data_IF_417990565232
#
_entry.id   IF_417990565232
#
_cell.length_a   1.000
_cell.length_b   1.000
_cell.length_c   1.000
_cell.angle_alpha   90.00
_cell.angle_beta   90.00
_cell.angle_gamma   90.00
#
_symmetry.space_group_name_H-M   'P 1'
#
loop_
_entity.id
_entity.type
_entity.pdbx_description
1 polymer ?
#
# COMPACT_ATOMS: atom_id res chain seq x y z
N UNK A 1 7.22 -9.48 -20.57
CA UNK A 1 6.68 -8.21 -20.06
C UNK A 1 7.65 -7.74 -19.11
N UNK A 2 8.02 -6.33 -19.41
CA UNK A 2 9.05 -5.56 -18.47
C UNK A 2 8.11 -4.89 -16.89
N UNK A 3 8.57 -5.27 -16.15
CA UNK A 3 8.36 -5.20 -14.56
C UNK A 3 8.20 -3.43 -14.64
N UNK A 4 6.84 -3.36 -13.94
CA UNK A 4 5.92 -1.80 -13.56
C UNK A 4 6.88 -0.93 -12.46
N UNK A 5 7.67 -1.88 -11.59
CA UNK A 5 8.60 -1.61 -10.80
C UNK A 5 9.84 -2.12 -10.65
N UNK A 6 10.70 -1.69 -10.81
CA UNK A 6 12.25 -3.07 -10.35
C UNK A 6 13.12 -2.25 -9.44
N UNK A 7 13.12 -2.65 -8.25
CA UNK A 7 14.37 -2.19 -7.29
C UNK A 7 15.95 -3.40 -7.67
N UNK A 8 16.91 -2.82 -7.20
CA UNK A 8 18.24 -3.08 -7.46
C UNK A 8 19.16 -3.06 -6.79
N UNK A 9 19.44 -3.62 -5.84
CA UNK A 9 20.65 -3.60 -4.82
C UNK A 9 20.71 -2.59 -3.73
N UNK A 10 19.23 -2.09 -3.74
CA UNK A 10 19.15 -0.88 -3.03
C UNK A 10 19.81 -1.00 -1.73
N UNK A 11 20.43 -0.04 -1.51
CA UNK A 11 20.90 0.46 0.39
C UNK A 11 20.26 1.62 0.70
N UNK A 12 19.16 1.79 1.89
CA UNK A 12 18.84 2.88 2.68
C UNK A 12 19.05 2.67 3.78
N UNK A 13 18.99 4.29 4.55
CA UNK A 13 18.93 4.06 5.54
C UNK A 13 19.23 6.09 6.42
N UNK A 14 19.18 6.02 7.66
CA UNK A 14 18.68 7.28 8.03
C UNK A 14 20.55 7.73 8.61
N UNK A 15 21.22 8.95 8.43
CA UNK A 15 22.40 8.99 8.39
C UNK A 15 23.65 8.30 8.76
N UNK A 16 24.15 7.74 9.56
CA UNK A 16 25.08 6.30 9.86
C UNK A 16 24.11 5.16 9.77
N UNK A 17 22.93 5.07 10.10
CA UNK A 17 22.35 4.08 10.17
C UNK A 17 22.06 3.70 9.16
N UNK A 18 22.46 2.21 8.22
CA UNK A 18 21.78 1.23 7.35
C UNK A 18 20.81 0.52 7.40
N UNK A 19 19.41 0.93 7.27
CA UNK A 19 18.34 0.07 7.21
C UNK A 19 18.05 -1.00 6.59
N UNK A 20 18.43 -0.84 5.09
CA UNK A 20 18.49 -1.66 3.95
C UNK A 20 19.93 -2.06 3.76
N UNK A 21 20.09 -3.21 3.69
CA UNK A 21 21.33 -3.39 2.72
C UNK A 21 21.90 -3.78 1.36
N UNK A 22 20.64 -4.61 0.70
CA UNK A 22 20.51 -5.22 -0.25
C UNK A 22 19.14 -5.63 -0.76
N UNK A 23 18.39 -4.86 -1.28
CA UNK A 23 17.26 -5.18 -1.53
C UNK A 23 17.06 -5.01 -2.84
N UNK A 24 16.64 -6.46 -3.51
CA UNK A 24 16.20 -6.71 -5.19
C UNK A 24 15.19 -7.24 -4.90
N UNK A 25 14.17 -6.25 -5.87
CA UNK A 25 13.02 -7.20 -5.97
C UNK A 25 12.20 -6.86 -7.66
N UNK A 26 10.97 -7.27 -8.20
CA UNK A 26 10.06 -6.75 -9.22
C UNK A 26 9.16 -6.98 -8.98
N UNK A 27 8.27 -5.97 -9.49
CA UNK A 27 6.83 -5.71 -9.56
C UNK A 27 6.41 -6.03 -10.96
N UNK A 28 5.45 -7.02 -11.46
CA UNK A 28 4.58 -7.25 -12.77
C UNK A 28 3.78 -6.56 -12.84
N UNK A 29 3.16 -6.17 -13.90
CA UNK A 29 1.80 -5.33 -14.53
C UNK A 29 0.85 -6.44 -14.11
N UNK A 30 -0.30 -5.25 -13.41
CA UNK A 30 -1.58 -6.31 -12.31
C UNK A 30 -1.27 -7.37 -11.83
N UNK A 31 0.12 -7.29 -10.80
CA UNK A 31 0.64 -7.89 -9.99
C UNK A 31 0.12 -6.90 -8.46
N UNK A 32 -0.65 -7.82 -7.49
CA UNK A 32 -0.50 -7.56 -6.37
C UNK A 32 0.69 -7.95 -5.51
N UNK A 33 1.66 -7.04 -5.22
CA UNK A 33 3.40 -7.63 -4.57
C UNK A 33 2.60 -6.81 -3.05
N UNK A 34 2.90 -7.37 -2.15
CA UNK A 34 3.21 -7.89 -0.53
C UNK A 34 4.28 -7.22 -0.30
N UNK A 35 4.96 -6.09 0.48
CA UNK A 35 5.89 -6.04 1.56
C UNK A 35 6.12 -6.60 2.67
N UNK A 36 6.95 -7.57 3.39
CA UNK A 36 5.98 -8.09 4.87
C UNK A 36 7.61 -8.12 5.74
N UNK A 37 7.36 -8.03 7.07
CA UNK A 37 8.55 -8.19 7.57
C UNK A 37 8.14 -7.64 9.17
N UNK A 38 9.26 -8.00 9.84
CA UNK A 38 8.93 -7.63 11.31
C UNK A 38 9.15 -6.34 11.59
N UNK A 39 8.49 -5.79 12.78
CA UNK A 39 8.40 -4.26 13.15
C UNK A 39 10.10 -3.75 13.40
N UNK A 40 10.46 -2.59 12.34
CA UNK A 40 11.39 -2.06 12.24
C UNK A 40 12.42 -2.60 11.49
N UNK A 41 11.72 -3.92 10.30
CA UNK A 41 12.90 -4.15 9.39
C UNK A 41 13.10 -3.30 8.21
N UNK A 42 12.54 -2.24 8.04
CA UNK A 42 12.73 -1.60 7.12
C UNK A 42 11.58 -1.11 5.97
N UNK A 43 10.47 -1.84 6.42
CA UNK A 43 9.14 -1.65 5.20
C UNK A 43 8.73 -0.15 4.60
N UNK A 44 8.71 0.54 5.67
CA UNK A 44 8.45 2.10 5.49
C UNK A 44 9.67 2.98 4.96
N UNK A 45 11.24 2.11 5.21
CA UNK A 45 12.02 3.00 4.64
C UNK A 45 12.12 2.56 3.22
N UNK A 46 11.53 1.56 2.59
CA UNK A 46 11.46 0.98 1.73
C UNK A 46 10.57 1.48 0.48
N UNK A 47 9.67 1.86 1.41
CA UNK A 47 8.49 2.57 0.25
C UNK A 47 8.60 3.79 0.38
N UNK A 48 9.62 4.64 1.26
CA UNK A 48 9.72 6.16 1.12
C UNK A 48 10.96 6.12 0.19
N UNK A 49 11.84 5.26 -0.31
CA UNK A 49 12.88 5.52 -0.55
C UNK A 49 12.22 5.01 -2.54
N UNK A 50 11.14 4.43 -2.46
CA UNK A 50 11.17 4.07 -3.62
C UNK A 50 9.80 5.26 -3.87
N UNK A 51 9.51 6.20 -2.95
CA UNK A 51 8.66 7.43 -3.04
C UNK A 51 9.22 8.31 -3.40
N UNK A 52 10.62 8.34 -3.69
CA UNK A 52 11.44 9.57 -3.07
C UNK A 52 11.19 10.16 -1.88
N UNK A 53 10.45 10.11 -0.85
CA UNK A 53 10.37 10.84 0.21
C UNK A 53 12.08 11.07 0.93
N UNK A 54 12.64 9.89 0.78
CA UNK A 54 14.20 10.18 0.99
C UNK A 54 15.26 9.35 0.03
N UNK A 55 15.91 9.37 0.23
CA UNK A 55 17.02 9.26 -1.05
C UNK A 55 17.71 8.06 -0.48
N UNK A 56 18.11 7.41 -1.50
CA UNK A 56 18.88 6.29 -1.75
C UNK A 56 20.32 6.21 -1.17
N UNK A 57 21.14 5.19 -0.52
CA UNK A 57 22.69 5.28 -0.41
C UNK A 57 23.21 4.80 -1.68
N UNK A 58 22.79 3.72 -1.81
CA UNK A 58 23.00 2.74 -3.22
C UNK A 58 22.08 2.14 -4.04
N UNK A 59 22.16 1.69 -4.86
CA UNK A 59 21.15 0.94 -5.79
C UNK A 59 20.29 1.61 -6.55
N UNK A 60 19.41 1.15 -7.41
CA UNK A 60 18.86 2.02 -8.35
C UNK A 60 16.93 0.93 -8.67
N UNK A 61 16.44 2.10 -8.65
CA UNK A 61 14.65 2.05 -8.56
C UNK A 61 14.89 2.60 -9.81
N UNK A 62 13.76 1.66 -11.18
CA UNK A 62 12.69 1.75 -12.53
C UNK A 62 12.03 1.66 -11.61
N UNK A 63 10.79 2.86 -12.40
CA UNK A 63 9.57 2.89 -12.37
C UNK A 63 9.26 3.00 -13.90
N UNK A 64 8.42 1.76 -14.57
CA UNK A 64 7.57 1.97 -15.76
C UNK A 64 8.88 1.80 -16.77
N UNK A 65 9.97 0.61 -16.74
CA UNK A 65 11.18 0.97 -17.03
C UNK A 65 12.11 2.24 -17.16
N UNK A 66 11.52 3.17 -16.42
CA UNK A 66 12.41 4.49 -16.53
C UNK A 66 13.50 4.45 -15.22
N UNK A 67 14.27 4.55 -15.20
CA UNK A 67 15.80 4.48 -14.18
C UNK A 67 15.29 5.89 -13.11
N UNK A 68 15.14 6.20 -12.20
CA UNK A 68 14.84 6.87 -11.32
C UNK A 68 16.15 7.42 -10.47
N UNK A 69 17.19 8.83 -11.16
CA UNK A 69 17.92 9.15 -10.44
C UNK A 69 17.69 9.41 -8.93
N UNK A 70 18.45 9.05 -7.65
CA UNK A 70 18.01 9.40 -6.34
C UNK A 70 18.51 11.00 -6.02
N UNK A 71 19.14 11.90 -7.39
CA UNK A 71 19.45 12.88 -7.00
C UNK A 71 18.09 13.87 -8.05
N UNK A 72 17.39 13.78 -8.54
CA UNK A 72 16.55 14.38 -9.42
C UNK A 72 14.95 13.72 -8.72
N UNK A 73 14.14 14.76 -8.43
CA UNK A 73 12.47 14.49 -8.44
C UNK A 73 12.13 13.30 -9.65
N UNK A 74 11.44 12.32 -9.06
CA UNK A 74 10.23 11.83 -10.63
C UNK A 74 9.85 12.19 -11.37
N UNK A 75 10.05 12.63 -12.40
CA UNK A 75 9.56 13.33 -13.19
C UNK A 75 7.95 13.40 -13.60
N UNK A 76 7.18 14.12 -13.56
CA UNK A 76 5.92 14.44 -13.63
C UNK A 76 5.40 13.38 -14.56
N UNK A 77 5.54 13.20 -15.29
CA UNK A 77 5.13 11.86 -16.17
C UNK A 77 5.06 10.42 -15.50
N UNK A 78 5.66 10.27 -14.67
CA UNK A 78 5.89 8.97 -14.17
C UNK A 78 5.12 9.06 -12.92
N UNK A 79 5.29 10.07 -12.18
CA UNK A 79 4.77 10.58 -11.19
C UNK A 79 3.21 10.34 -11.10
N UNK A 80 2.38 10.87 -12.12
CA UNK A 80 0.96 11.05 -12.66
C UNK A 80 0.60 9.31 -12.43
N UNK A 81 1.58 8.89 -12.89
CA UNK A 81 1.23 7.40 -13.28
C UNK A 81 1.00 6.60 -11.72
N UNK A 82 1.59 7.09 -11.03
CA UNK A 82 1.21 6.50 -9.53
C UNK A 82 0.56 6.95 -8.34
N UNK A 83 -0.50 6.06 -7.90
CA UNK A 83 -0.97 6.75 -6.79
C UNK A 83 -0.32 6.20 -5.55
N UNK A 84 -1.09 6.84 -4.18
CA UNK A 84 -0.24 6.84 -2.84
C UNK A 84 -1.19 6.69 -1.79
N UNK A 85 -1.92 5.61 -0.80
CA UNK A 85 -2.89 5.65 0.13
C UNK A 85 -1.17 5.18 1.66
N UNK A 86 -1.35 6.61 2.53
CA UNK A 86 -0.84 6.47 3.45
C UNK A 86 -1.73 5.89 4.13
N UNK A 87 -1.12 5.02 5.40
CA UNK A 87 -1.44 4.61 6.55
C UNK A 87 -2.35 5.75 7.11
N UNK A 88 -2.60 6.79 7.56
CA UNK A 88 -3.49 7.22 8.23
C UNK A 88 -4.36 8.24 6.95
N UNK A 89 -4.50 7.99 6.07
CA UNK A 89 -5.20 8.71 4.46
C UNK A 89 -4.35 9.83 4.28
N UNK A 90 -4.07 10.51 5.38
CA UNK A 90 -3.59 11.94 5.30
C UNK A 90 -4.37 13.03 4.19
N UNK A 91 -5.95 12.78 4.60
CA UNK A 91 -6.16 14.11 4.06
C UNK A 91 -6.51 14.92 4.66
N UNK A 92 -6.68 15.96 3.85
CA UNK A 92 -6.71 17.39 4.24
C UNK A 92 -8.11 17.71 4.93
N UNK A 93 -8.35 18.03 6.65
CA UNK A 93 -8.88 18.15 7.74
C UNK A 93 -9.72 19.14 7.15
N UNK A 94 -9.39 20.42 6.26
CA UNK A 94 -10.58 21.44 5.89
C UNK A 94 -10.98 21.62 4.40
N UNK A 95 -11.14 20.39 4.20
CA UNK A 95 -11.34 20.20 2.63
C UNK A 95 -12.34 18.82 3.07
N UNK A 96 -13.60 19.05 1.91
CA UNK A 96 -14.44 17.47 1.97
C UNK A 96 -13.61 16.68 1.02
N UNK A 97 -14.43 15.90 1.41
CA UNK A 97 -13.60 14.28 0.28
C UNK A 97 -13.83 14.31 -0.84
N UNK A 98 -14.70 15.42 -1.69
CA UNK A 98 -14.27 15.78 -3.08
C UNK A 98 -13.35 16.67 -3.61
N UNK A 99 -13.46 17.58 -2.24
CA UNK A 99 -11.93 18.22 -2.13
C UNK A 99 -10.92 17.86 -2.14
N UNK A 100 -10.90 16.88 -1.34
CA UNK A 100 -9.65 15.87 -1.23
C UNK A 100 -8.92 15.08 -2.47
N UNK A 101 -10.04 14.37 -3.08
CA UNK A 101 -10.01 13.56 -3.95
C UNK A 101 -9.68 14.27 -5.34
N UNK A 102 -9.75 15.80 -5.57
CA UNK A 102 -9.86 16.87 -6.53
C UNK A 102 -8.28 17.14 -6.36
N UNK A 103 -7.67 16.77 -5.22
CA UNK A 103 -6.50 17.70 -5.54
C UNK A 103 -5.31 17.02 -6.48
N UNK A 104 -5.00 16.04 -6.78
CA UNK A 104 -4.00 15.36 -7.98
C UNK A 104 -4.37 16.45 -9.32
N UNK A 105 -6.04 16.28 -9.25
CA UNK A 105 -6.43 17.08 -10.72
C UNK A 105 -6.04 18.49 -10.93
N UNK A 106 -6.30 18.97 -10.12
CA UNK A 106 -5.75 20.64 -9.48
C UNK A 106 -4.56 20.94 -9.52
N UNK A 107 -3.75 20.01 -9.36
CA UNK A 107 -2.45 20.08 -9.19
C UNK A 107 -1.46 19.75 -10.53
N UNK A 108 -1.60 18.64 -11.02
CA UNK A 108 -1.02 17.90 -12.61
C UNK A 108 -2.11 18.22 -13.63
N UNK A 109 -3.51 18.33 -13.72
CA UNK A 109 -4.29 18.93 -15.03
C UNK A 109 -4.81 20.04 -14.27
N UNK A 110 -4.30 21.24 -14.16
CA UNK A 110 -4.48 22.75 -14.00
C UNK A 110 -6.26 23.47 -15.40
N UNK A 111 -5.15 23.01 -16.50
CA UNK A 111 -5.88 23.00 -17.83
C UNK A 111 -7.64 22.41 -18.05
N UNK A 112 -7.69 21.40 -16.77
CA UNK A 112 -9.28 20.70 -16.78
C UNK A 112 -10.67 21.89 -16.26
N UNK A 113 -11.45 21.85 -17.24
CA UNK A 113 -12.39 22.46 -16.66
C UNK A 113 -13.04 22.16 -15.29
N UNK A 114 -13.72 22.65 -14.11
CA UNK A 114 -14.02 22.45 -13.22
C UNK A 114 -15.39 21.38 -13.01
N UNK A 115 -15.92 21.51 -13.93
CA UNK A 115 -17.19 20.52 -14.22
C UNK A 115 -16.37 18.78 -14.79
N UNK A 116 -15.60 19.27 -15.87
CA UNK A 116 -14.79 17.90 -15.66
C UNK A 116 -14.04 17.11 -14.59
N UNK A 117 -13.46 18.05 -13.67
CA UNK A 117 -13.34 17.57 -12.54
C UNK A 117 -13.70 16.72 -11.65
N UNK A 118 -15.41 17.72 -11.36
CA UNK A 118 -15.97 16.92 -10.93
C UNK A 118 -16.62 16.06 -11.04
N UNK A 119 -16.87 15.69 -12.39
CA UNK A 119 -17.47 14.48 -13.21
C UNK A 119 -16.15 13.33 -13.03
N UNK A 120 -14.91 13.78 -12.79
CA UNK A 120 -14.04 12.65 -12.07
C UNK A 120 -13.67 12.44 -10.77
N UNK A 121 -14.28 13.67 -10.37
CA UNK A 121 -13.95 12.78 -8.71
C UNK A 121 -15.15 12.17 -8.32
N UNK A 122 -16.33 12.47 -8.44
CA UNK A 122 -17.73 11.66 -8.69
C UNK A 122 -17.60 9.83 -8.90
N UNK A 123 -17.11 9.86 -9.96
CA UNK A 123 -16.91 9.05 -10.75
C UNK A 123 -15.78 7.75 -9.55
N UNK A 124 -14.63 8.42 -9.60
CA UNK A 124 -13.33 7.86 -8.84
C UNK A 124 -14.12 7.62 -7.16
N UNK A 125 -15.02 8.37 -6.88
CA UNK A 125 -15.98 8.51 -5.15
C UNK A 125 -16.93 7.29 -5.36
N UNK A 126 -17.08 6.60 -6.62
CA UNK A 126 -18.07 5.50 -6.80
C UNK A 126 -17.54 4.55 -7.02
N UNK A 127 -16.30 4.66 -7.46
CA UNK A 127 -15.26 3.68 -7.63
C UNK A 127 -15.05 2.93 -6.27
N UNK A 128 -14.90 3.75 -5.08
CA UNK A 128 -14.46 3.51 -3.65
C UNK A 128 -15.31 2.66 -3.26
N UNK A 129 -16.79 3.20 -3.60
CA UNK A 129 -18.29 3.38 -2.98
C UNK A 129 -18.82 4.05 -1.85
N UNK A 130 -18.49 5.50 -2.12
CA UNK A 130 -18.10 6.86 -1.27
C UNK A 130 -19.05 8.25 -1.61
N UNK A 131 -19.16 7.85 -2.78
CA UNK A 131 -20.24 8.91 -3.60
C UNK A 131 -20.94 9.57 -2.88
N UNK A 132 -21.73 9.08 -1.75
CA UNK A 132 -22.59 9.48 -0.85
C UNK A 132 -22.31 10.89 0.18
N UNK A 133 -20.89 10.31 0.48
CA UNK A 133 -20.21 11.17 0.84
C UNK A 133 -19.50 12.74 0.75
N UNK A 134 -19.68 13.00 -0.87
CA UNK A 134 -18.99 13.36 -1.30
C UNK A 134 -18.64 15.26 -0.93
N UNK A 135 -19.80 15.37 -0.71
CA UNK A 135 -19.49 16.74 0.67
C UNK A 135 -19.41 16.89 2.09
N UNK A 136 -19.01 15.70 2.67
CA UNK A 136 -18.49 15.48 4.11
C UNK A 136 -17.10 15.49 4.31
N UNK A 137 -16.83 15.82 5.11
CA UNK A 137 -15.62 16.28 5.87
C UNK A 137 -14.64 15.06 6.45
N UNK A 138 -13.34 14.97 6.16
CA UNK A 138 -12.96 14.07 7.21
C UNK A 138 -13.33 13.56 8.38
N UNK A 139 -12.98 14.72 9.28
CA UNK A 139 -14.22 14.38 10.63
C UNK A 139 -15.20 14.13 10.94
N UNK A 140 -15.84 13.91 9.53
CA UNK A 140 -17.65 13.19 9.72
C UNK A 140 -17.86 11.40 9.11
N UNK A 141 -16.41 11.23 8.78
CA UNK A 141 -16.23 9.79 8.02
C UNK A 141 -15.59 8.37 9.44
N UNK A 142 -16.41 7.63 9.06
CA UNK A 142 -15.76 6.59 9.87
C UNK A 142 -14.46 5.60 8.87
N UNK A 143 -13.71 4.95 9.96
CA UNK A 143 -12.15 4.99 9.60
C UNK A 143 -11.85 4.30 8.53
N UNK A 144 -12.79 3.40 7.70
CA UNK A 144 -12.93 2.37 6.72
C UNK A 144 -13.28 4.11 5.23
N UNK A 145 -14.09 5.14 5.72
CA UNK A 145 -15.06 5.83 4.98
C UNK A 145 -13.43 6.73 4.56
N UNK A 146 -12.57 7.53 5.90
CA UNK A 146 -11.27 7.96 5.30
C UNK A 146 -10.09 7.19 4.34
N UNK A 147 -10.67 5.97 4.35
CA UNK A 147 -9.11 5.04 3.92
C UNK A 147 -9.75 5.28 2.81
N UNK A 148 -11.43 4.87 2.44
CA UNK A 148 -11.64 4.96 0.75
C UNK A 148 -11.60 6.60 0.45
N UNK A 149 -11.62 7.44 1.11
CA UNK A 149 -11.74 8.84 0.10
C UNK A 149 -10.24 8.70 0.23
N UNK A 150 -9.02 8.68 0.90
CA UNK A 150 -8.34 8.38 0.41
C UNK A 150 -7.61 7.71 -0.77
N UNK A 151 -7.93 6.78 -1.11
CA UNK A 151 -8.18 5.59 -2.12
C UNK A 151 -8.42 6.45 -3.18
N UNK A 152 -9.91 7.22 -3.36
CA UNK A 152 -10.71 8.04 -4.18
C UNK A 152 -9.29 9.43 -4.95
N UNK A 153 -8.66 9.79 -4.05
CA UNK A 153 -7.91 10.68 -4.19
C UNK A 153 -6.52 9.71 -4.96
N UNK A 154 -6.15 8.82 -4.50
CA UNK A 154 -4.98 7.96 -5.65
C UNK A 154 -5.30 7.57 -6.82
N UNK A 155 -6.15 7.59 -6.81
CA UNK A 155 -7.16 6.77 -8.08
C UNK A 155 -7.05 8.29 -9.01
N UNK A 156 -7.47 9.79 -8.58
CA UNK A 156 -7.49 10.56 -9.20
C UNK A 156 -7.08 10.61 -10.77
N UNK A 157 -5.51 10.53 -10.80
CA UNK A 157 -4.94 9.99 -12.22
C UNK A 157 -5.07 9.03 -12.83
N UNK A 158 -5.59 8.07 -12.23
CA UNK A 158 -5.69 7.17 -12.77
C UNK A 158 -4.33 6.31 -12.93
N UNK A 159 -4.10 6.15 -11.68
CA UNK A 159 -2.53 5.35 -11.64
C UNK A 159 -2.55 3.90 -12.57
N UNK A 160 -1.64 3.70 -13.13
CA UNK A 160 -0.77 2.10 -13.50
C UNK A 160 -0.61 1.42 -12.19
N UNK A 161 -0.03 2.18 -11.10
CA UNK A 161 0.89 2.04 -10.13
C UNK A 161 0.41 2.02 -8.79
N UNK A 162 -0.03 1.62 -7.82
CA UNK A 162 -0.99 2.00 -6.41
C UNK A 162 -0.04 1.53 -5.33
N UNK A 163 0.37 2.61 -4.50
CA UNK A 163 1.42 2.39 -3.13
C UNK A 163 0.27 2.14 -2.32
N UNK A 164 0.13 1.77 -1.70
CA UNK A 164 -1.17 1.00 -0.21
C UNK A 164 0.07 1.08 1.07
N UNK A 165 0.28 1.96 2.14
CA UNK A 165 0.93 1.87 3.47
C UNK A 165 0.16 1.33 4.54
N UNK A 166 0.09 0.11 4.99
CA UNK A 166 -0.95 -0.16 6.35
C UNK A 166 -2.44 0.16 5.56
N UNK A 167 -3.35 -0.29 4.21
CA UNK A 167 -4.77 0.38 3.92
C UNK A 167 -5.46 -0.30 5.44
N UNK A 168 -5.40 -1.18 5.74
CA UNK A 168 -6.37 -2.08 6.98
C UNK A 168 -6.18 -1.64 8.34
N UNK A 169 -5.12 -1.10 8.42
CA UNK A 169 -4.45 -0.79 10.19
C UNK A 169 -5.41 0.09 10.43
N UNK A 170 -5.98 -0.21 12.21
CA UNK A 170 -6.84 0.16 12.92
C UNK A 170 -8.35 0.37 12.57
N UNK A 171 -9.10 -0.86 11.25
CA UNK A 171 -10.21 -1.07 11.19
C UNK A 171 -10.66 -2.27 11.82
N UNK A 172 -11.97 -2.88 11.80
CA UNK A 172 -12.56 -3.75 12.05
C UNK A 172 -12.48 -5.15 11.24
N UNK A 173 -12.50 -5.88 11.39
CA UNK A 173 -12.18 -7.79 10.76
C UNK A 173 -13.01 -7.24 8.96
N UNK A 174 -14.40 -6.97 9.54
CA UNK A 174 -15.65 -6.61 8.13
C UNK A 174 -15.15 -5.24 7.21
N UNK A 175 -14.87 -4.13 8.25
CA UNK A 175 -14.67 -3.53 7.15
C UNK A 175 -12.89 -3.48 6.27
N UNK A 176 -11.57 -3.92 6.99
CA UNK A 176 -10.56 -4.82 6.60
C UNK A 176 -10.97 -5.41 5.36
N UNK A 177 -11.55 -6.67 5.46
CA UNK A 177 -12.01 -7.14 4.57
C UNK A 177 -12.80 -6.52 3.05
N UNK A 178 -14.11 -5.83 3.71
CA UNK A 178 -14.44 -4.76 2.70
C UNK A 178 -13.52 -3.96 1.45
N UNK A 179 -12.27 -3.77 2.23
CA UNK A 179 -11.42 -3.02 2.08
C UNK A 179 -10.20 -3.54 0.99
N UNK A 180 -10.07 -4.87 1.44
CA UNK A 180 -9.64 -5.84 0.35
C UNK A 180 -10.06 -6.13 -1.09
N UNK A 181 -11.37 -6.47 -0.68
CA UNK A 181 -12.24 -6.96 -1.83
C UNK A 181 -12.28 -5.39 -2.86
N UNK A 182 -12.42 -4.08 -2.42
CA UNK A 182 -12.24 -3.28 -3.19
C UNK A 182 -10.87 -3.22 -3.86
N UNK A 183 -9.55 -3.30 -2.86
CA UNK A 183 -8.41 -3.31 -3.94
C UNK A 183 -8.48 -4.64 -4.91
N UNK A 184 -9.40 -5.79 -4.95
CA UNK A 184 -8.93 -6.54 -5.60
C UNK A 184 -10.10 -5.55 -7.27
N UNK A 185 -11.01 -5.53 -6.57
CA UNK A 185 -11.94 -5.30 -7.92
C UNK A 185 -11.43 -4.01 -8.50
N UNK A 186 -10.42 -2.90 -8.12
CA UNK A 186 -9.72 -1.70 -8.38
C UNK A 186 -8.91 -2.39 -9.31
N UNK A 187 -7.86 -3.81 -9.04
CA UNK A 187 -6.83 -4.42 -9.81
C UNK A 187 -7.80 -4.90 -10.91
N UNK A 188 -8.37 -5.49 -10.79
CA UNK A 188 -9.18 -6.35 -12.50
C UNK A 188 -10.10 -5.51 -13.25
N UNK A 189 -10.64 -4.68 -12.74
CA UNK A 189 -11.46 -3.52 -13.57
C UNK A 189 -10.46 -2.50 -14.19
N UNK A 190 -9.77 -1.99 -13.64
CA UNK A 190 -8.75 -0.61 -13.81
C UNK A 190 -7.43 -1.34 -14.52
N UNK A 191 -6.96 -2.54 -13.74
CA UNK A 191 -5.66 -3.05 -14.67
C UNK A 191 -4.66 -2.41 -13.91
N UNK A 192 -4.52 -2.19 -12.65
CA UNK A 192 -3.82 -1.32 -11.78
C UNK A 192 -2.66 -2.77 -11.12
N UNK A 193 -1.27 -2.15 -11.16
CA UNK A 193 -0.85 -3.35 -9.87
C UNK A 193 -0.91 -2.38 -8.59
N UNK A 194 -0.46 -3.07 -7.59
CA UNK A 194 -0.53 -2.84 -6.40
C UNK A 194 0.68 -3.27 -5.07
N UNK A 195 1.64 -2.68 -5.00
CA UNK A 195 2.14 -2.87 -4.15
C UNK A 195 1.99 -2.35 -2.01
N UNK A 196 1.51 -3.13 -1.98
CA UNK A 196 0.63 -3.23 -0.54
C UNK A 196 2.19 -3.30 0.67
N UNK A 197 2.22 -2.28 2.11
CA UNK A 197 2.93 -2.65 2.77
C UNK A 197 1.82 -3.17 4.06
N UNK A 198 2.08 -4.19 4.78
CA UNK A 198 1.03 -4.76 5.54
C UNK A 198 1.66 -5.84 6.33
N UNK A 199 0.84 -6.17 7.51
CA UNK A 199 1.40 -6.98 8.44
C UNK A 199 0.14 -8.23 8.64
N UNK A 200 -0.93 -7.46 8.26
CA UNK A 200 -2.26 -7.94 8.60
C UNK A 200 -2.32 -9.13 7.65
N UNK A 201 -2.42 -10.59 8.70
CA UNK A 201 -2.17 -12.14 7.63
C UNK A 201 -3.38 -12.14 7.07
N UNK A 202 -5.13 -11.59 7.61
CA UNK A 202 -6.37 -12.09 6.61
C UNK A 202 -6.01 -11.16 5.24
N UNK A 203 -5.62 -10.43 5.45
CA UNK A 203 -5.53 -9.27 4.39
C UNK A 203 -4.84 -10.02 3.13
N UNK A 204 -3.47 -10.35 3.78
CA UNK A 204 -2.18 -11.11 2.92
C UNK A 204 -2.99 -12.27 2.37
N UNK A 205 -3.20 -13.36 2.86
CA UNK A 205 -4.25 -14.85 2.75
C UNK A 205 -4.91 -14.11 1.57
N UNK A 206 -5.83 -12.91 1.70
CA UNK A 206 -6.61 -12.43 0.45
C UNK A 206 -6.60 -12.15 -0.92
N UNK A 207 -5.39 -11.03 -0.64
CA UNK A 207 -5.39 -10.25 -1.84
C UNK A 207 -3.77 -10.15 -1.96
N UNK A 208 -3.01 -11.40 -1.66
CA UNK A 208 -1.29 -11.09 -1.92
C UNK A 208 -1.01 -12.09 -3.31
N UNK A 209 -1.14 -11.91 -4.46
CA UNK A 209 -0.38 -12.71 -5.65
C UNK A 209 0.99 -13.14 -5.04
N UNK A 210 2.06 -12.12 -5.00
CA UNK A 210 3.07 -12.37 -4.47
C UNK A 210 3.57 -11.15 -3.18
N UNK A 211 4.88 -11.74 -2.56
CA UNK A 211 5.11 -11.54 -1.43
C UNK A 211 7.33 -11.31 -1.25
N UNK A 212 7.04 -10.24 -0.69
CA UNK A 212 8.88 -10.12 -0.40
C UNK A 212 8.52 -9.58 1.10
N UNK A 213 9.57 -10.86 1.74
CA UNK A 213 9.21 -10.88 3.41
C UNK A 213 11.05 -10.23 3.29
N UNK A 214 10.77 -8.72 4.53
CA UNK A 214 12.30 -8.23 4.74
C UNK A 214 12.60 -8.28 6.42
N UNK A 215 13.84 -8.83 5.95
CA UNK A 215 14.58 -9.19 7.59
C UNK A 215 16.00 -8.35 7.36
N UNK A 216 16.22 -8.07 8.91
CA UNK A 216 17.41 -7.38 8.68
C UNK A 216 18.00 -6.69 7.75
N UNK A 217 17.03 -5.91 7.00
CA UNK A 217 17.57 -5.21 5.67
C UNK A 217 17.35 -5.65 4.65
N UNK A 218 17.44 -7.04 4.53
CA UNK A 218 17.23 -7.84 3.31
C UNK A 218 16.31 -8.77 2.85
N UNK A 219 16.12 -9.14 1.55
CA UNK A 219 15.11 -10.07 1.20
C UNK A 219 15.51 -11.39 1.61
N UNK A 220 14.54 -12.02 2.78
CA UNK A 220 14.85 -13.05 3.08
C UNK A 220 14.20 -14.37 2.19
N UNK A 221 13.23 -13.99 1.49
CA UNK A 221 11.96 -14.75 0.74
C UNK A 221 11.48 -13.47 -0.07
N UNK A 222 11.49 -13.89 -1.45
CA UNK A 222 10.67 -13.20 -2.29
C UNK A 222 10.02 -14.68 -3.52
N UNK A 223 8.47 -14.93 -3.37
CA UNK A 223 7.82 -15.88 -3.72
C UNK A 223 6.33 -15.75 -3.84
N UNK A 224 5.66 -16.26 -4.36
CA UNK A 224 4.10 -16.57 -4.44
C UNK A 224 3.66 -16.50 -3.26
N UNK A 225 2.21 -16.26 -2.63
CA UNK A 225 1.30 -16.57 -1.75
C UNK A 225 1.88 -17.97 -1.13
N UNK A 226 1.63 -18.90 -2.41
CA UNK A 226 1.10 -20.50 -2.01
C UNK A 226 2.92 -20.94 -1.44
N UNK A 227 3.82 -20.54 -1.89
CA UNK A 227 4.95 -20.83 -1.87
C UNK A 227 5.34 -20.74 -0.31
N UNK A 228 5.11 -18.87 0.07
CA UNK A 228 5.46 -18.79 1.56
C UNK A 228 4.41 -19.78 2.45
N UNK A 229 3.32 -20.00 1.83
CA UNK A 229 2.35 -20.59 3.11
C UNK A 229 3.08 -21.91 3.12
N UNK A 230 3.83 -22.20 2.34
CA UNK A 230 4.63 -23.99 2.25
C UNK A 230 5.89 -23.98 2.72
N UNK A 231 6.15 -22.65 2.83
CA UNK A 231 7.75 -22.43 2.98
C UNK A 231 8.21 -23.28 4.57
N UNK A 232 9.63 -23.89 4.26
CA UNK A 232 10.22 -24.53 5.16
C UNK A 232 11.48 -23.52 6.56
N UNK A 233 11.27 -22.42 5.93
CA UNK A 233 12.26 -21.14 6.49
C UNK A 233 11.13 -20.86 8.03
N UNK A 234 12.01 -20.69 8.67
CA UNK A 234 11.47 -20.56 10.14
C UNK A 234 10.50 -19.46 11.08
N UNK A 235 11.32 -18.22 9.65
CA UNK A 235 10.93 -17.10 10.58
C UNK A 235 9.46 -16.61 9.08
N UNK A 236 9.53 -17.30 8.51
CA UNK A 236 8.35 -17.48 7.13
C UNK A 236 6.96 -18.11 7.94
N UNK A 237 7.31 -19.49 7.96
CA UNK A 237 6.59 -20.08 8.49
C UNK A 237 5.85 -19.36 9.88
N UNK A 238 6.67 -18.85 11.21
CA UNK A 238 5.95 -18.30 11.77
C UNK A 238 5.24 -17.30 12.07
N UNK A 239 5.54 -16.65 10.96
CA UNK A 239 4.83 -15.43 10.76
C UNK A 239 3.74 -15.49 10.03
N UNK A 240 3.31 -16.81 9.07
CA UNK A 240 1.93 -17.69 8.60
C UNK A 240 1.35 -17.79 9.40
N UNK A 241 1.44 -18.52 10.78
CA UNK A 241 1.16 -19.27 12.04
C UNK A 241 0.53 -18.60 13.01
N UNK A 242 0.94 -16.95 13.35
CA UNK A 242 1.06 -16.73 14.56
C UNK A 242 -0.99 -16.83 14.67
N UNK A 243 -1.37 -16.39 13.97
CA UNK A 243 -3.10 -17.24 14.68
C UNK A 243 -3.35 -18.60 15.31
N UNK A 244 -2.37 -19.19 15.01
CA UNK A 244 -3.05 -20.31 15.53
C UNK A 244 -2.58 -20.72 16.84
N UNK A 245 -1.60 -19.82 17.32
CA UNK A 245 -0.73 -19.48 18.66
C UNK A 245 -1.81 -18.85 19.67
N UNK A 246 -2.61 -17.64 19.22
CA UNK A 246 -3.15 -16.78 19.73
C UNK A 246 -4.93 -17.50 20.39
N UNK A 247 -5.59 -18.11 18.90
CA UNK A 247 -6.72 -19.07 19.64
C UNK A 247 -6.23 -20.27 20.40
N UNK A 248 -5.09 -20.42 20.81
CA UNK A 248 -4.97 -21.24 21.88
C UNK A 248 -4.79 -20.95 22.96
N UNK A 249 -4.61 -19.49 23.31
CA UNK A 249 -4.14 -19.03 24.65
C UNK A 249 -5.25 -18.51 24.62
N UNK A 250 -6.04 -17.89 23.81
CA UNK A 250 -7.79 -17.54 24.55
C UNK A 250 -8.71 -18.49 25.24
N UNK A 251 -8.17 -19.91 25.40
CA UNK A 251 -9.07 -21.09 25.77
C UNK A 251 -8.75 -21.11 27.37
N UNK A 252 -8.02 -20.83 27.71
CA UNK A 252 -7.00 -21.39 29.11
C UNK A 252 -7.65 -20.19 30.27
N UNK A 253 -8.64 -19.09 30.21
CA UNK A 253 -8.92 -18.25 31.11
C UNK A 253 -10.27 -18.05 31.42
N UNK A 254 -11.32 -19.01 31.42
CA UNK A 254 -12.72 -19.39 31.38
C UNK A 254 -13.07 -20.58 32.26
N UNK A 255 -11.89 -21.07 33.52
CA UNK A 255 -12.65 -22.23 34.46
C UNK A 255 -12.31 -21.13 35.63
N UNK A 256 -13.57 -20.10 36.10
CA UNK A 256 -13.80 -19.73 37.31
C UNK A 256 -15.06 -20.71 37.79
N UNK A 257 -14.28 -21.66 38.70
CA UNK A 257 -14.93 -22.77 39.45
C UNK A 257 -15.77 -21.95 40.62
N UNK A 258 -16.73 -21.56 40.62
CA UNK A 258 -17.98 -21.02 41.54
C UNK A 258 -17.87 -22.22 42.64
N UNK A 259 -17.78 -22.13 44.14
CA UNK A 259 -18.04 -22.70 45.14
C UNK A 259 -18.70 -21.86 46.16
#
# INVERSE_FOLDING_TARGET
MQPILEIENLKAGYGSKVILNDVSFKVMPGEIRVILGGSGCGKSTLLNNILQLEKPLAGNISLFGNKIDARTPIPDELRKRTGVLFQGGALLTSLTVAQNAALPLKRHRPDLPEDIVKAIVAENLEKVHLLHAYHKYPSELSGGMRKRAALARALALNPELLFCDEPSAGLDPITSRSLDELLLELRDNLKISVVIVTHELDSIKTICDKFIFLKNGYVLLDASLEEGLNSKIPEIKEFFNRENNETQTGNNYFNFNFL
#
